data_IF_771551696059
#
_entry.id   IF_771551696059
#
_cell.length_a   1.000
_cell.length_b   1.000
_cell.length_c   1.000
_cell.angle_alpha   90.00
_cell.angle_beta   90.00
_cell.angle_gamma   90.00
#
_symmetry.space_group_name_H-M   'P 1'
#
loop_
_entity.id
_entity.type
_entity.pdbx_description
1 polymer ?
#
# COMPACT_ATOMS: atom_id res chain seq x y z
N UNK A 1 9.75 -12.78 6.45
CA UNK A 1 9.92 -11.95 5.65
C UNK A 1 8.97 -11.40 4.15
N UNK A 2 7.89 -10.92 4.04
CA UNK A 2 7.26 -10.39 3.18
C UNK A 2 6.78 -8.55 3.29
N UNK A 3 7.34 -7.72 1.72
CA UNK A 3 7.15 -6.49 1.69
C UNK A 3 6.08 -6.20 0.78
N UNK A 4 5.17 -5.39 0.86
CA UNK A 4 4.55 -4.83 -0.19
C UNK A 4 3.67 -3.62 -0.36
N UNK A 5 3.86 -2.89 -1.31
CA UNK A 5 2.98 -1.50 -1.73
C UNK A 5 1.73 -1.77 -1.75
N UNK A 6 1.26 -0.82 -1.46
CA UNK A 6 -0.18 -0.38 -1.81
C UNK A 6 -1.32 -1.17 -1.53
N UNK A 7 -1.97 -1.96 -2.98
CA UNK A 7 -2.95 -2.76 -2.71
C UNK A 7 -1.96 -4.18 -2.26
N UNK A 8 -1.47 -4.16 -2.73
CA UNK A 8 -0.10 -5.55 -2.28
C UNK A 8 -0.11 -5.67 -0.73
N UNK A 9 -0.28 -4.79 0.33
CA UNK A 9 -0.46 -4.91 1.46
C UNK A 9 -1.59 -5.22 1.99
N UNK A 10 -2.92 -5.58 1.45
CA UNK A 10 -3.91 -6.13 1.31
C UNK A 10 -3.52 -7.59 0.78
N UNK A 11 -3.10 -7.60 -0.42
CA UNK A 11 -2.93 -9.26 -0.35
C UNK A 11 -2.17 -10.11 0.38
N UNK A 12 -1.04 -9.07 0.70
CA UNK A 12 0.35 -9.51 1.72
C UNK A 12 -0.74 -10.00 3.37
N UNK A 13 -1.49 -9.36 3.82
CA UNK A 13 -2.25 -9.30 4.60
C UNK A 13 -3.33 -10.52 4.95
N UNK A 14 -3.62 -11.19 3.56
CA UNK A 14 -4.33 -12.68 3.84
C UNK A 14 -3.87 -13.71 2.99
N UNK A 15 -2.47 -13.37 3.26
CA UNK A 15 -1.17 -14.89 2.94
C UNK A 15 -1.60 -15.85 4.15
N UNK A 16 -2.09 -16.73 3.77
CA UNK A 16 -1.82 -18.18 5.06
C UNK A 16 -0.99 -18.27 5.87
N UNK A 17 -0.58 -18.24 7.07
CA UNK A 17 0.05 -18.03 7.77
C UNK A 17 1.04 -19.56 7.87
N UNK A 18 0.92 -20.59 7.25
CA UNK A 18 1.19 -22.18 6.70
C UNK A 18 1.93 -21.85 5.46
N UNK A 19 1.81 -20.69 4.99
CA UNK A 19 2.39 -20.81 3.29
C UNK A 19 3.57 -20.54 2.92
N UNK A 20 4.46 -20.84 4.62
CA UNK A 20 6.00 -20.74 4.59
C UNK A 20 6.40 -19.85 6.11
N UNK A 21 7.39 -19.87 5.96
CA UNK A 21 8.12 -19.13 7.73
C UNK A 21 7.67 -17.87 7.25
N UNK A 22 6.81 -17.06 7.56
CA UNK A 22 6.63 -15.85 7.66
C UNK A 22 6.88 -15.12 8.52
N UNK A 23 8.42 -14.66 8.98
CA UNK A 23 8.38 -13.69 10.01
C UNK A 23 7.99 -12.50 10.54
N UNK A 24 7.88 -12.02 9.43
CA UNK A 24 6.89 -10.38 9.78
C UNK A 24 6.63 -9.91 8.47
N UNK A 25 5.74 -8.52 8.68
CA UNK A 25 5.42 -7.53 7.30
C UNK A 25 5.77 -6.51 7.03
N UNK A 26 6.37 -5.94 6.25
CA UNK A 26 6.35 -4.58 6.07
C UNK A 26 5.84 -4.11 4.93
N UNK A 27 4.86 -2.98 5.28
CA UNK A 27 3.97 -2.12 4.61
C UNK A 27 4.35 -0.80 4.21
N UNK A 28 4.47 -0.54 3.09
CA UNK A 28 4.96 0.51 2.14
C UNK A 28 4.06 1.12 1.40
N UNK A 29 3.82 2.49 2.35
CA UNK A 29 2.26 3.07 2.01
C UNK A 29 1.21 2.02 1.34
N UNK A 30 0.57 1.17 2.42
CA UNK A 30 -0.09 -0.27 1.85
C UNK A 30 -1.31 -0.84 3.17
N UNK A 31 -1.92 -0.81 2.18
CA UNK A 31 -3.52 -1.59 2.93
C UNK A 31 -3.43 -2.46 3.77
N UNK A 32 -3.37 -2.27 5.26
CA UNK A 32 -3.10 -3.80 6.23
C UNK A 32 -4.78 -3.87 7.03
N UNK A 33 -5.66 -4.33 6.00
CA UNK A 33 -7.61 -4.45 6.26
C UNK A 33 -7.64 -5.64 7.52
N UNK A 34 -9.05 -5.14 8.48
CA UNK A 34 -9.53 -6.24 9.74
C UNK A 34 -10.39 -7.08 8.51
N UNK A 35 -10.54 -8.28 9.45
CA UNK A 35 -11.76 -8.82 8.63
C UNK A 35 -12.74 -8.45 8.29
N UNK A 36 -13.54 -8.47 7.09
CA UNK A 36 -14.62 -8.03 6.50
C UNK A 36 -14.47 -5.67 5.42
N UNK A 37 -13.20 -5.78 6.08
CA UNK A 37 -12.27 -4.87 5.51
C UNK A 37 -12.06 -5.06 4.23
N UNK A 38 -12.42 -3.55 3.18
CA UNK A 38 -11.50 -4.04 1.76
C UNK A 38 -10.92 -2.43 1.80
N UNK A 39 -9.40 -2.83 0.19
CA UNK A 39 -9.11 -1.35 -0.07
C UNK A 39 -9.72 -0.55 -0.35
N UNK A 40 -10.82 -0.41 -0.67
CA UNK A 40 -12.11 0.79 -1.11
C UNK A 40 -12.64 1.35 0.25
N UNK A 41 -12.95 0.25 1.08
CA UNK A 41 -13.45 0.97 2.66
C UNK A 41 -12.76 1.54 3.15
N UNK A 42 -11.74 0.84 3.27
CA UNK A 42 -10.57 1.80 3.98
C UNK A 42 -10.26 3.00 3.73
N UNK A 43 -10.04 3.03 2.38
CA UNK A 43 -9.74 4.23 1.76
C UNK A 43 -10.72 5.36 1.62
N UNK A 44 -11.97 5.03 2.24
CA UNK A 44 -13.18 6.23 2.21
C UNK A 44 -13.06 6.67 3.95
N UNK A 45 -12.47 5.91 4.68
CA UNK A 45 -12.54 6.43 6.15
C UNK A 45 -11.85 7.14 6.72
N UNK A 46 -10.99 7.94 6.34
CA UNK A 46 -10.73 9.04 6.52
C UNK A 46 -9.98 10.11 5.32
N UNK A 47 -10.28 11.19 5.53
CA UNK A 47 -10.36 12.66 4.30
C UNK A 47 -8.93 12.54 3.62
N UNK A 48 -9.05 12.85 2.55
CA UNK A 48 -7.24 13.43 1.94
C UNK A 48 -7.56 12.04 0.89
N UNK A 49 -7.73 11.21 0.44
CA UNK A 49 -7.78 10.19 -0.59
C UNK A 49 -8.75 10.82 -2.16
N UNK A 50 -7.96 11.28 -2.55
CA UNK A 50 -8.53 11.86 -4.26
C UNK A 50 -8.07 10.54 -5.52
N UNK A 51 -8.40 9.51 -4.75
CA UNK A 51 -7.65 8.38 -6.01
C UNK A 51 -9.17 8.10 -6.70
N UNK A 52 -9.94 8.30 -6.09
CA UNK A 52 -11.51 8.05 -6.74
C UNK A 52 -11.73 8.64 -7.65
N UNK A 53 -11.34 10.38 -7.62
CA UNK A 53 -11.70 11.39 -8.55
C UNK A 53 -10.70 11.32 -9.67
N UNK A 54 -9.38 10.27 -9.80
CA UNK A 54 -8.19 10.21 -10.50
C UNK A 54 -8.07 8.87 -11.29
N UNK A 55 -8.77 8.10 -10.90
CA UNK A 55 -9.35 6.77 -11.91
C UNK A 55 -10.45 6.57 -13.10
N UNK A 56 -9.91 5.95 -14.11
CA UNK A 56 -10.89 5.83 -15.19
C UNK A 56 -11.31 4.32 -15.26
N UNK A 57 -12.25 3.97 -15.76
CA UNK A 57 -12.55 2.17 -15.77
C UNK A 57 -12.53 1.95 -16.72
N UNK A 58 -12.24 0.62 -17.04
CA UNK A 58 -11.91 0.13 -18.76
C UNK A 58 -12.62 -1.17 -18.74
N UNK A 59 -13.40 -1.71 -19.20
CA UNK A 59 -14.27 -2.46 -19.17
C UNK A 59 -13.03 -4.14 -19.89
N UNK A 60 -13.58 -5.12 -19.19
CA UNK A 60 -12.99 -6.54 -19.77
C UNK A 60 -13.71 -7.30 -20.58
N UNK A 61 -13.38 -7.95 -21.24
CA UNK A 61 -14.30 -9.03 -21.96
C UNK A 61 -14.72 -10.07 -21.11
N UNK A 62 -14.07 -10.54 -19.70
CA UNK A 62 -15.01 -11.44 -19.39
C UNK A 62 -15.61 -10.41 -17.93
N UNK A 63 -15.98 -9.45 -18.31
CA UNK A 63 -16.81 -8.46 -17.56
C UNK A 63 -16.49 -8.17 -16.24
N UNK A 64 -15.09 -8.03 -15.97
CA UNK A 64 -14.28 -7.44 -14.89
C UNK A 64 -14.34 -5.78 -15.12
N UNK A 65 -13.92 -4.80 -14.42
CA UNK A 65 -13.45 -3.78 -14.97
C UNK A 65 -11.70 -3.41 -14.34
N UNK A 66 -11.09 -2.75 -14.94
CA UNK A 66 -9.87 -2.66 -15.14
C UNK A 66 -9.51 -0.93 -14.67
N UNK A 67 -9.34 -0.80 -13.23
CA UNK A 67 -8.83 0.71 -12.76
C UNK A 67 -7.32 1.14 -13.39
N UNK A 68 -7.66 2.23 -14.26
CA UNK A 68 -6.18 3.24 -14.40
C UNK A 68 -6.12 4.59 -13.61
N UNK A 69 -4.99 5.22 -13.01
CA UNK A 69 -4.72 5.97 -12.88
C UNK A 69 -4.89 7.35 -13.97
N UNK A 70 -5.19 8.08 -14.53
CA UNK A 70 -5.49 9.02 -15.31
C UNK A 70 -4.20 9.22 -16.03
N UNK A 71 -3.49 9.36 -17.03
CA UNK A 71 -2.08 9.55 -17.47
C UNK A 71 -1.56 11.28 -17.30
N UNK A 72 -2.77 11.96 -17.52
CA UNK A 72 -2.37 13.89 -16.73
C UNK A 72 -2.77 14.14 -15.38
N UNK A 73 -3.31 12.92 -14.41
CA UNK A 73 -3.20 13.23 -13.07
C UNK A 73 -2.48 12.41 -12.32
N UNK A 74 -1.79 11.19 -12.94
CA UNK A 74 -0.81 10.35 -12.48
C UNK A 74 -0.04 10.88 -11.45
N UNK A 75 0.77 11.93 -12.58
CA UNK A 75 2.27 12.52 -11.35
C UNK A 75 1.62 13.15 -10.36
N UNK A 76 0.58 13.79 -9.88
CA UNK A 76 0.37 14.64 -8.98
C UNK A 76 -0.49 13.58 -8.20
N UNK A 77 -1.24 12.72 -8.39
CA UNK A 77 -1.95 11.53 -7.63
C UNK A 77 -1.22 10.67 -7.06
N UNK A 78 -0.15 10.31 -7.68
CA UNK A 78 0.93 8.98 -7.18
C UNK A 78 2.13 9.25 -7.01
N UNK A 79 2.48 10.34 -7.02
CA UNK A 79 4.20 10.46 -7.61
C UNK A 79 4.62 11.55 -7.60
N UNK A 80 3.99 12.67 -6.59
CA UNK A 80 3.61 14.27 -6.69
C UNK A 80 5.67 15.03 -6.97
N UNK A 81 6.58 14.04 -5.53
CA UNK A 81 7.74 13.83 -5.71
C UNK A 81 9.16 13.40 -6.58
N UNK A 82 8.67 13.25 -7.51
CA UNK A 82 9.41 12.14 -8.21
C UNK A 82 9.25 12.80 -9.60
N UNK A 83 10.41 13.14 -9.99
CA UNK A 83 10.93 13.78 -11.94
C UNK A 83 9.60 13.54 -12.43
N UNK A 84 9.61 14.60 -13.17
CA UNK A 84 8.15 14.40 -14.00
C UNK A 84 8.40 13.63 -15.54
N UNK A 85 9.67 13.55 -15.69
CA UNK A 85 10.10 12.66 -16.99
C UNK A 85 9.94 11.39 -16.38
N UNK A 86 10.15 10.74 -15.44
CA UNK A 86 10.35 9.16 -14.41
C UNK A 86 8.31 9.14 -14.69
N UNK A 87 7.85 9.89 -13.73
CA UNK A 87 6.40 10.01 -13.54
C UNK A 87 5.71 9.63 -15.06
N UNK A 88 6.03 10.50 -16.25
CA UNK A 88 5.65 10.02 -17.08
C UNK A 88 5.97 8.28 -17.95
N UNK A 89 6.86 7.87 -17.27
CA UNK A 89 6.96 6.50 -17.55
C UNK A 89 6.57 5.33 -16.94
N UNK A 90 6.34 6.12 -16.15
CA UNK A 90 5.27 5.22 -14.61
C UNK A 90 4.10 5.05 -14.88
N UNK A 91 3.40 6.41 -15.57
CA UNK A 91 1.95 6.35 -15.98
C UNK A 91 1.80 5.29 -17.18
N UNK A 92 3.05 5.60 -18.05
CA UNK A 92 2.69 4.50 -19.29
C UNK A 92 2.67 3.24 -18.84
N UNK A 93 3.50 3.05 -18.04
CA UNK A 93 3.88 1.42 -17.60
C UNK A 93 2.88 1.07 -16.62
N UNK A 94 2.05 2.22 -16.38
CA UNK A 94 1.29 1.08 -14.75
C UNK A 94 0.51 0.23 -15.65
N UNK A 95 -0.06 -0.78 -14.36
CA UNK A 95 -0.45 -2.11 -14.47
C UNK A 95 -1.95 -1.27 -13.57
N UNK A 96 -3.20 -1.68 -14.37
CA UNK A 96 -4.06 -1.36 -13.97
C UNK A 96 -4.56 -2.26 -11.98
N UNK A 97 -5.70 -1.87 -11.32
CA UNK A 97 -5.96 -2.91 -10.69
C UNK A 97 -7.48 -3.42 -11.00
N UNK A 98 -7.66 -4.34 -10.38
CA UNK A 98 -9.48 -4.46 -10.86
C UNK A 98 -10.18 -3.94 -9.71
N UNK A 99 -11.53 -3.58 -10.21
CA UNK A 99 -12.10 -2.87 -9.15
C UNK A 99 -12.66 -3.87 -8.45
N UNK A 100 -13.14 -4.98 -8.91
CA UNK A 100 -13.31 -6.64 -7.76
C UNK A 100 -12.39 -6.56 -6.64
N UNK A 101 -10.95 -6.73 -7.03
CA UNK A 101 -9.86 -6.78 -6.49
C UNK A 101 -10.03 -5.94 -4.45
N UNK A 102 -10.32 -4.31 -5.58
CA UNK A 102 -10.74 -3.59 -4.38
C UNK A 102 -11.74 -3.40 -3.42
N UNK A 103 -12.61 -3.64 -3.62
CA UNK A 103 -13.63 -4.43 -3.16
C UNK A 103 -13.67 -5.46 -2.25
N UNK A 104 -12.89 -6.41 -2.44
CA UNK A 104 -13.14 -7.98 -2.43
C UNK A 104 -12.57 -7.46 -0.72
N UNK A 105 -13.61 -7.80 0.73
CA UNK A 105 -12.97 -7.83 1.71
C UNK A 105 -12.01 -9.15 2.18
N UNK A 106 -11.53 -8.71 2.95
CA UNK A 106 -10.09 -9.10 3.79
C UNK A 106 -10.96 -10.30 4.85
N UNK A 107 -9.84 -11.39 4.84
CA UNK A 107 -10.68 -12.64 5.00
C UNK A 107 -10.30 -12.89 6.87
N UNK A 108 -11.04 -13.72 7.31
CA UNK A 108 -11.11 -13.65 9.16
C UNK A 108 -9.67 -13.70 9.47
N UNK A 109 -8.69 -13.64 9.02
CA UNK A 109 -7.29 -14.32 9.92
C UNK A 109 -6.51 -12.93 9.18
N UNK A 110 -6.47 -11.95 9.09
CA UNK A 110 -5.41 -10.64 8.81
C UNK A 110 -3.87 -11.68 9.40
N UNK A 111 -2.44 -11.73 8.83
CA UNK A 111 -1.63 -12.16 9.27
C UNK A 111 -0.66 -11.18 10.06
N UNK A 112 -0.89 -10.12 10.01
CA UNK A 112 -0.33 -8.99 11.03
C UNK A 112 -0.75 -9.08 12.67
N UNK A 113 -1.59 -9.72 12.79
CA UNK A 113 -2.25 -10.34 13.75
C UNK A 113 -1.38 -11.28 14.47
N UNK A 114 -0.47 -12.27 13.48
CA UNK A 114 0.44 -13.36 13.95
C UNK A 114 1.65 -13.49 13.95
N UNK A 115 1.65 -12.21 13.16
CA UNK A 115 3.60 -11.92 13.21
C UNK A 115 3.79 -10.44 12.95
N UNK A 116 4.81 -9.75 13.55
CA UNK A 116 5.15 -8.40 13.70
C UNK A 116 5.27 -7.51 12.39
N UNK A 117 4.67 -6.48 12.57
CA UNK A 117 5.02 -5.69 11.04
C UNK A 117 5.67 -3.81 11.47
N UNK A 118 5.91 -3.73 9.93
CA UNK A 118 6.71 -2.19 10.10
C UNK A 118 5.77 -1.57 8.73
N UNK A 119 5.89 -0.49 8.96
CA UNK A 119 4.98 0.69 8.09
C UNK A 119 6.15 1.49 7.75
N UNK A 120 6.00 1.76 6.71
CA UNK A 120 6.46 3.33 5.75
C UNK A 120 6.04 3.79 4.31
N UNK A 121 5.23 5.15 5.07
CA UNK A 121 4.78 6.16 4.03
C UNK A 121 4.82 7.44 3.85
N UNK A 122 3.93 8.67 2.93
CA UNK A 122 4.20 9.41 2.80
C UNK A 122 3.24 10.39 3.10
N UNK A 123 3.54 11.60 3.77
CA UNK A 123 2.54 12.50 4.57
C UNK A 123 1.41 13.20 3.23
N UNK A 124 2.22 13.13 2.57
CA UNK A 124 1.28 13.78 1.24
C UNK A 124 0.97 12.67 0.14
N UNK A 125 0.47 11.64 0.90
CA UNK A 125 -0.03 10.65 -0.20
C UNK A 125 -1.59 10.94 -0.12
N UNK A 126 -1.73 10.82 -1.63
CA UNK A 126 -3.24 10.76 -2.17
C UNK A 126 -4.02 9.86 -2.52
N UNK A 127 -3.38 8.49 -2.13
CA UNK A 127 -4.18 7.12 -2.42
C UNK A 127 -4.66 6.53 -0.93
N UNK A 128 -3.49 6.97 -0.10
CA UNK A 128 -3.78 6.00 1.41
C UNK A 128 -3.55 7.32 1.90
N UNK A 129 -4.53 7.95 2.64
CA UNK A 129 -3.97 9.04 3.62
C UNK A 129 -2.98 8.55 5.00
N UNK A 130 -2.10 9.75 5.12
CA UNK A 130 -1.20 9.56 6.35
C UNK A 130 -1.86 9.07 7.55
N UNK A 131 -2.97 9.56 7.79
CA UNK A 131 -3.98 9.48 8.76
C UNK A 131 -4.44 7.81 9.05
N UNK A 132 -5.07 7.25 7.80
CA UNK A 132 -5.56 5.72 7.25
C UNK A 132 -3.96 4.83 8.08
N UNK A 133 -2.95 5.12 7.46
CA UNK A 133 -1.71 4.46 7.52
C UNK A 133 -1.42 4.56 9.39
N UNK A 134 -1.70 5.45 9.77
CA UNK A 134 -1.16 5.56 11.29
C UNK A 134 -2.05 4.64 11.81
N UNK A 135 -3.71 5.22 11.16
CA UNK A 135 -4.51 4.23 12.12
C UNK A 135 -4.27 2.51 12.04
N UNK A 136 -3.87 1.97 10.64
CA UNK A 136 -3.79 0.89 10.04
C UNK A 136 -2.65 0.37 11.36
N UNK A 137 -1.39 1.03 11.10
CA UNK A 137 -0.23 0.98 11.76
C UNK A 137 -0.32 0.57 13.43
N UNK A 138 -1.50 1.51 14.03
CA UNK A 138 -1.51 1.32 15.41
C UNK A 138 -2.37 0.54 16.26
N UNK A 139 -3.32 -0.22 15.25
CA UNK A 139 -3.84 -1.06 15.23
C UNK A 139 -3.20 -2.66 15.11
N UNK A 140 -2.86 -2.71 14.55
CA UNK A 140 -1.40 -3.60 13.95
C UNK A 140 -0.50 -3.73 14.89
N UNK A 141 -0.31 -3.13 16.03
CA UNK A 141 0.69 -2.84 17.06
C UNK A 141 1.95 -2.75 16.23
N UNK A 142 2.32 -2.24 15.01
CA UNK A 142 3.46 -1.64 14.26
C UNK A 142 4.50 -1.62 15.14
N UNK A 143 5.78 -2.43 15.26
CA UNK A 143 7.07 -2.95 15.62
C UNK A 143 7.36 -1.24 15.21
N UNK A 144 7.39 -0.31 14.26
CA UNK A 144 8.18 0.96 13.60
C UNK A 144 7.19 1.17 12.92
N UNK A 145 7.42 3.09 12.51
CA UNK A 145 6.15 3.21 12.18
C UNK A 145 7.44 4.55 11.34
N UNK A 146 7.63 4.88 10.03
CA UNK A 146 7.88 6.22 9.22
C UNK A 146 7.16 6.86 8.58
N UNK A 147 6.73 7.78 8.69
CA UNK A 147 5.87 8.90 7.76
C UNK A 147 7.26 9.64 7.50
N UNK A 148 7.37 10.06 6.16
CA UNK A 148 8.10 10.52 5.21
C UNK A 148 7.49 11.55 4.90
N UNK A 149 8.39 12.78 5.63
CA UNK A 149 7.63 14.42 5.58
C UNK A 149 7.67 14.98 3.61
N UNK A 150 6.66 15.55 3.34
CA UNK A 150 6.62 15.69 1.86
C UNK A 150 6.29 14.45 0.63
N UNK A 151 6.35 13.52 1.32
CA UNK A 151 6.58 11.84 0.18
C UNK A 151 5.06 11.57 -0.32
N UNK A 152 5.41 11.20 -1.67
CA UNK A 152 3.57 10.81 -2.26
C UNK A 152 3.52 9.46 -2.11
N UNK A 153 2.33 8.89 -2.84
CA UNK A 153 2.22 7.48 -2.88
C UNK A 153 3.59 6.60 -3.24
N UNK A 154 4.43 7.07 -4.12
CA UNK A 154 5.42 5.86 -4.54
C UNK A 154 6.43 6.04 -4.11
N UNK A 155 6.82 6.05 -2.21
CA UNK A 155 7.66 6.11 -1.12
C UNK A 155 8.85 5.53 -1.81
N UNK A 156 8.63 4.04 -2.15
CA UNK A 156 10.15 3.27 -2.50
C UNK A 156 10.96 3.55 -3.68
N UNK A 157 10.02 4.27 -4.01
CA UNK A 157 10.83 4.84 -5.79
C UNK A 157 11.60 6.36 -5.28
N UNK A 158 10.32 7.33 -4.78
CA UNK A 158 10.88 8.59 -4.45
C UNK A 158 12.45 8.65 -3.01
N UNK A 159 12.20 7.83 -2.25
CA UNK A 159 12.72 7.66 -1.00
C UNK A 159 13.17 6.02 -0.65
N UNK A 160 14.06 5.69 -1.26
CA UNK A 160 14.31 4.19 -1.38
C UNK A 160 15.40 4.05 -0.55
N UNK A 161 16.31 4.76 0.10
CA UNK A 161 17.34 4.61 1.62
C UNK A 161 16.27 4.21 2.83
N UNK A 162 15.41 4.96 2.98
CA UNK A 162 13.98 4.97 4.23
C UNK A 162 13.45 3.64 4.24
N UNK A 163 12.98 3.07 2.65
CA UNK A 163 12.35 2.23 2.82
C UNK A 163 13.20 0.76 2.53
N UNK A 164 14.21 0.87 2.58
CA UNK A 164 15.71 -0.33 1.92
C UNK A 164 16.01 -0.06 3.51
N UNK A 165 16.00 0.58 4.47
CA UNK A 165 16.62 0.84 5.83
C UNK A 165 15.68 0.11 6.66
N UNK A 166 14.00 0.50 6.84
CA UNK A 166 13.64 -0.29 7.47
C UNK A 166 13.06 -1.58 7.49
N UNK A 167 13.06 -2.12 5.70
CA UNK A 167 13.19 -3.29 5.40
C UNK A 167 14.33 -4.46 5.74
N UNK A 168 15.89 -3.77 6.15
CA UNK A 168 16.75 -4.25 6.73
C UNK A 168 16.63 -4.45 8.38
N UNK A 169 15.88 -3.37 9.11
CA UNK A 169 15.96 -3.40 10.21
C UNK A 169 14.56 -4.56 10.71
N UNK A 170 13.54 -4.62 9.74
CA UNK A 170 12.56 -5.53 10.48
C UNK A 170 13.50 -7.00 10.15
N UNK A 171 14.17 -7.26 8.78
CA UNK A 171 15.11 -8.55 8.26
C UNK A 171 15.92 -8.79 10.01
N UNK A 172 16.73 -8.16 10.05
CA UNK A 172 17.65 -8.26 11.38
C UNK A 172 17.30 -8.52 12.58
N UNK A 173 16.03 -8.31 13.08
CA UNK A 173 15.30 -8.31 14.42
C UNK A 173 15.00 -9.75 14.28
N UNK A 174 14.56 -10.33 13.30
CA UNK A 174 15.10 -11.84 13.19
C UNK A 174 15.83 -12.93 13.30
N UNK A 175 17.20 -12.71 13.04
CA UNK A 175 18.37 -13.39 13.50
C UNK A 175 18.72 -13.33 14.58
N UNK A 176 17.97 -12.77 15.85
CA UNK A 176 18.26 -12.59 17.37
C UNK A 176 17.51 -13.57 18.12
N UNK A 177 16.42 -14.22 17.36
CA UNK A 177 15.24 -14.82 18.48
C UNK A 177 15.88 -16.31 18.56
#
# INVERSE_FOLDING_TARGET
MLVAHSYGGAVMTNVAADAGEIVGLVYVAGFAPEPGESAFTLAGMFPGSTLGDAVHPVPRSDGKTDLYIDPDRFHSQFCADIPAEQAARMAATQRPATAEALYEPSGERPLWREVPSWFVFGELDRNIPAELEHYMAKRARARRVIEIPGASHAVSVAHPEATAHLILEAASLQVTA
#
